data_IF_347337919526
#
_entry.id   IF_347337919526
#
_cell.length_a   1.000
_cell.length_b   1.000
_cell.length_c   1.000
_cell.angle_alpha   90.00
_cell.angle_beta   90.00
_cell.angle_gamma   90.00
#
_symmetry.space_group_name_H-M   'P 1'
#
loop_
_entity.id
_entity.type
_entity.pdbx_description
1 polymer ?
#
# COMPACT_ATOMS: atom_id res chain seq x y z
N UNK A 1 3.64 -23.52 -24.68
CA UNK A 1 3.93 -22.80 -23.96
C UNK A 1 3.64 -22.34 -22.15
N UNK A 2 2.81 -23.42 -22.06
CA UNK A 2 2.65 -23.83 -20.76
C UNK A 2 3.90 -24.65 -20.09
N UNK A 3 4.21 -25.33 -20.50
CA UNK A 3 5.14 -26.62 -20.05
C UNK A 3 6.73 -26.03 -20.23
N UNK A 4 6.80 -24.96 -20.45
CA UNK A 4 8.21 -24.05 -20.78
C UNK A 4 8.27 -23.18 -19.76
N UNK A 5 7.11 -22.49 -19.12
CA UNK A 5 7.11 -22.13 -18.08
C UNK A 5 7.17 -22.46 -16.81
N UNK A 6 6.37 -23.95 -16.94
CA UNK A 6 6.39 -24.64 -15.22
C UNK A 6 7.76 -25.59 -15.35
N UNK A 7 8.30 -25.48 -16.55
CA UNK A 7 10.17 -26.40 -16.26
C UNK A 7 11.00 -24.93 -15.56
N UNK A 8 10.71 -23.66 -16.22
CA UNK A 8 11.00 -22.58 -15.39
C UNK A 8 11.16 -22.46 -14.29
N UNK A 9 9.74 -22.39 -13.38
CA UNK A 9 9.36 -22.62 -12.20
C UNK A 9 10.16 -23.89 -11.03
N UNK A 10 9.88 -24.93 -11.81
CA UNK A 10 10.73 -25.95 -11.11
C UNK A 10 12.17 -25.95 -11.22
N UNK A 11 12.63 -25.18 -11.75
CA UNK A 11 14.36 -24.90 -11.73
C UNK A 11 14.85 -23.60 -10.95
N UNK A 12 13.30 -22.65 -10.54
CA UNK A 12 13.36 -21.88 -9.53
C UNK A 12 13.43 -22.42 -8.19
N UNK A 13 12.39 -23.08 -7.89
CA UNK A 13 11.94 -23.45 -6.65
C UNK A 13 13.15 -24.46 -6.50
N UNK A 14 13.98 -25.24 -7.12
CA UNK A 14 15.46 -26.23 -6.77
C UNK A 14 16.58 -25.31 -6.19
N UNK A 15 16.68 -23.59 -6.07
CA UNK A 15 17.20 -23.04 -5.39
C UNK A 15 16.66 -22.48 -3.99
N UNK A 16 15.30 -23.11 -3.56
CA UNK A 16 14.51 -22.93 -2.46
C UNK A 16 14.45 -24.01 -1.73
N UNK A 17 14.42 -23.44 -0.55
CA UNK A 17 14.20 -24.72 0.78
C UNK A 17 13.41 -23.64 1.71
N UNK A 18 12.44 -24.32 2.01
CA UNK A 18 11.36 -24.12 2.77
C UNK A 18 11.11 -24.99 3.80
N UNK A 19 11.41 -24.71 5.17
CA UNK A 19 11.40 -25.42 7.00
C UNK A 19 10.45 -24.59 7.35
N UNK A 20 9.35 -25.40 7.81
CA UNK A 20 8.29 -25.00 8.94
C UNK A 20 8.78 -25.71 10.18
N UNK A 21 8.27 -25.02 11.27
CA UNK A 21 9.26 -25.20 12.49
C UNK A 21 7.49 -25.54 13.71
N UNK A 22 7.53 -25.83 14.28
CA UNK A 22 6.72 -26.26 15.09
C UNK A 22 5.52 -25.53 15.04
N UNK A 23 5.47 -24.13 14.78
CA UNK A 23 4.16 -23.33 15.10
C UNK A 23 3.77 -23.37 13.18
N UNK A 24 4.47 -23.65 12.13
CA UNK A 24 3.98 -23.99 11.11
C UNK A 24 4.56 -22.83 9.96
N UNK A 25 5.73 -21.64 10.97
CA UNK A 25 6.31 -20.42 10.48
C UNK A 25 7.13 -21.09 9.55
N UNK A 26 7.03 -20.87 8.44
CA UNK A 26 8.22 -20.66 6.88
C UNK A 26 8.91 -20.01 7.22
N UNK A 27 10.50 -21.10 7.36
CA UNK A 27 11.76 -20.21 6.84
C UNK A 27 12.12 -20.74 5.80
N UNK A 28 12.21 -19.84 5.21
CA UNK A 28 12.74 -19.62 3.43
C UNK A 28 14.12 -19.19 3.49
N UNK A 29 15.02 -20.05 2.67
CA UNK A 29 16.03 -19.99 2.35
C UNK A 29 16.76 -20.10 0.71
N UNK A 30 17.03 -19.23 0.03
CA UNK A 30 16.98 -19.01 -1.13
C UNK A 30 18.44 -18.52 -1.33
N UNK A 31 18.77 -18.79 -2.78
CA UNK A 31 20.04 -18.93 -3.56
C UNK A 31 20.81 -17.59 -3.72
N UNK A 32 19.48 -16.98 -4.38
CA UNK A 32 19.59 -15.54 -4.50
C UNK A 32 18.22 -14.73 -3.78
N UNK A 33 18.19 -12.95 -3.60
CA UNK A 33 17.00 -12.28 -3.43
C UNK A 33 15.48 -12.69 -3.72
N UNK A 34 15.84 -12.80 -5.17
CA UNK A 34 14.57 -13.80 -5.83
C UNK A 34 14.53 -14.58 -5.68
N UNK A 35 15.08 -16.13 -5.51
CA UNK A 35 14.60 -17.15 -4.75
C UNK A 35 14.07 -17.05 -3.57
N UNK A 36 14.41 -16.06 -2.63
CA UNK A 36 13.72 -16.13 -1.40
C UNK A 36 12.32 -15.87 -1.44
N UNK A 37 12.26 -14.66 -2.42
CA UNK A 37 10.62 -13.96 -2.83
C UNK A 37 10.29 -15.09 -3.34
N UNK A 38 10.49 -15.83 -4.16
CA UNK A 38 9.74 -17.15 -4.74
C UNK A 38 8.96 -17.82 -3.68
N UNK A 39 10.29 -18.09 -2.43
CA UNK A 39 9.65 -19.36 -1.94
C UNK A 39 8.85 -18.61 -0.77
N UNK A 40 8.83 -17.51 -0.21
CA UNK A 40 8.07 -16.77 0.61
C UNK A 40 6.55 -16.23 -0.15
N UNK A 41 6.47 -15.78 -0.94
CA UNK A 41 5.21 -16.30 -1.46
C UNK A 41 4.33 -17.01 -2.05
N UNK A 42 5.32 -18.47 -2.27
CA UNK A 42 4.73 -19.65 -2.29
C UNK A 42 4.13 -20.11 -0.99
N UNK A 43 5.22 -20.07 0.43
CA UNK A 43 4.43 -20.10 1.50
C UNK A 43 3.14 -19.59 2.03
N UNK A 44 3.27 -18.31 1.90
CA UNK A 44 2.20 -17.88 1.69
C UNK A 44 0.36 -18.13 1.39
N UNK A 45 1.10 -18.76 -0.24
CA UNK A 45 0.16 -18.92 -0.56
C UNK A 45 -0.62 -20.44 -0.40
N UNK A 46 0.52 -21.38 0.40
CA UNK A 46 0.12 -22.08 1.21
C UNK A 46 -1.00 -22.32 2.39
N UNK A 47 -0.28 -21.17 2.92
CA UNK A 47 -1.27 -20.66 4.10
C UNK A 47 -2.98 -20.30 3.90
N UNK A 48 -2.77 -18.80 2.57
CA UNK A 48 -3.93 -18.77 2.85
C UNK A 48 -3.74 -17.98 1.25
N UNK A 49 -4.06 -18.95 0.43
CA UNK A 49 -3.94 -18.18 -1.13
C UNK A 49 -5.62 -17.18 -1.42
N UNK A 50 -6.25 -17.58 -0.91
CA UNK A 50 -7.55 -16.75 -1.32
C UNK A 50 -7.26 -14.71 -0.33
N UNK A 51 -6.65 -14.76 0.50
CA UNK A 51 -6.47 -14.06 1.35
C UNK A 51 -5.30 -13.27 0.09
N UNK A 52 -4.34 -13.60 -0.56
CA UNK A 52 -3.30 -13.45 -1.40
C UNK A 52 -4.44 -13.16 -2.53
N UNK A 53 -5.20 -13.54 -2.77
CA UNK A 53 -5.85 -13.14 -4.52
C UNK A 53 -6.70 -11.86 -3.92
N UNK A 54 -7.29 -12.33 -2.64
CA UNK A 54 -8.32 -11.21 -2.40
C UNK A 54 -7.10 -9.86 -2.22
N UNK A 55 -6.40 -9.71 -1.89
CA UNK A 55 -5.59 -8.23 -1.54
C UNK A 55 -5.45 -7.98 -3.23
N UNK A 56 -4.93 -8.73 -4.49
CA UNK A 56 -4.68 -8.02 -5.28
C UNK A 56 -6.00 -7.97 -6.17
N UNK A 57 -6.99 -8.08 -5.45
CA UNK A 57 -8.35 -8.34 -6.26
C UNK A 57 -8.84 -6.55 -5.82
N UNK A 58 -8.88 -6.74 -4.51
CA UNK A 58 -9.20 -5.10 -3.73
C UNK A 58 -8.14 -4.10 -4.98
N UNK A 59 -6.36 -4.21 -4.63
CA UNK A 59 -5.69 -3.37 -5.18
C UNK A 59 -5.70 -2.97 -6.48
N UNK A 60 -5.95 -4.07 -7.18
CA UNK A 60 -6.49 -3.70 -9.25
C UNK A 60 -7.87 -3.53 -9.15
N UNK A 61 -8.75 -3.25 -8.17
CA UNK A 61 -10.26 -3.12 -8.11
C UNK A 61 -11.23 -3.79 -9.15
N UNK A 62 -10.72 -5.61 -8.64
CA UNK A 62 -11.31 -6.32 -9.41
C UNK A 62 -11.93 -7.51 -8.06
N UNK A 63 -12.67 -6.84 -7.68
CA UNK A 63 -12.88 -7.44 -6.54
C UNK A 63 -14.75 -7.28 -6.46
N UNK A 64 -15.21 -6.84 -7.68
CA UNK A 64 -16.88 -7.29 -8.21
C UNK A 64 -16.71 -8.32 -9.13
N UNK A 65 -15.50 -8.66 -9.77
CA UNK A 65 -15.27 -9.99 -10.47
C UNK A 65 -15.61 -10.75 -9.85
N UNK A 66 -15.53 -11.09 -8.36
CA UNK A 66 -15.05 -11.95 -7.60
C UNK A 66 -16.76 -12.16 -6.54
N UNK A 67 -17.33 -10.89 -5.97
CA UNK A 67 -18.39 -10.29 -5.30
C UNK A 67 -19.52 -9.83 -5.88
N UNK A 68 -19.74 -9.56 -7.35
CA UNK A 68 -20.89 -8.64 -7.59
C UNK A 68 -20.76 -8.01 -7.49
N UNK A 69 -21.87 -6.94 -7.61
CA UNK A 69 -22.09 -5.54 -7.73
C UNK A 69 -21.81 -4.70 -6.73
N UNK A 70 -22.01 -5.55 -5.39
CA UNK A 70 -21.48 -4.58 -4.12
C UNK A 70 -20.44 -4.36 -3.87
N UNK A 71 -19.20 -4.72 -4.66
CA UNK A 71 -18.02 -4.15 -4.70
C UNK A 71 -17.76 -3.25 -5.93
N UNK A 72 -18.70 -2.70 -6.78
CA UNK A 72 -18.44 -2.24 -7.92
C UNK A 72 -17.82 -0.87 -7.66
N UNK A 73 -18.13 0.13 -6.63
CA UNK A 73 -17.21 1.70 -6.24
C UNK A 73 -15.81 1.04 -5.47
N UNK A 74 -16.00 -0.08 -4.91
CA UNK A 74 -14.68 0.03 -4.63
C UNK A 74 -13.80 -0.24 -5.27
N UNK A 75 -14.43 -0.94 -6.61
CA UNK A 75 -13.35 -1.26 -7.84
C UNK A 75 -13.13 0.18 -8.24
N UNK A 76 -14.42 0.99 -8.80
CA UNK A 76 -13.96 1.87 -9.34
C UNK A 76 -12.70 3.49 -8.23
N UNK A 77 -13.35 3.62 -6.87
CA UNK A 77 -12.05 4.19 -6.30
C UNK A 77 -10.93 3.36 -7.10
N UNK A 78 -10.18 1.92 -6.76
CA UNK A 78 -9.06 1.62 -6.77
C UNK A 78 -8.75 2.25 -8.61
N UNK A 79 -9.74 1.66 -9.42
CA UNK A 79 -9.40 2.01 -11.20
C UNK A 79 -8.76 3.57 -10.94
N UNK A 80 -9.86 4.41 -10.13
CA UNK A 80 -9.18 5.83 -10.63
C UNK A 80 -8.02 6.31 -10.16
N UNK A 81 -6.94 5.33 -9.56
CA UNK A 81 -5.36 5.47 -9.35
C UNK A 81 -4.52 4.53 -10.04
N UNK A 82 -5.05 3.02 -10.28
CA UNK A 82 -4.07 1.73 -9.99
C UNK A 82 -5.17 1.26 -11.54
N UNK A 83 -4.10 1.81 -12.63
CA UNK A 83 -4.06 1.25 -14.07
C UNK A 83 -3.40 0.19 -14.68
N UNK A 84 -3.39 -0.93 -14.91
CA UNK A 84 -2.60 -1.91 -15.75
C UNK A 84 -1.57 -1.57 -16.14
N UNK A 85 -1.75 -1.07 -17.23
CA UNK A 85 -1.32 -0.62 -18.77
C UNK A 85 -0.09 0.86 -17.96
N UNK A 86 -0.59 1.52 -16.83
CA UNK A 86 0.56 2.53 -16.32
C UNK A 86 1.56 1.60 -15.63
N UNK A 87 1.00 0.86 -14.67
CA UNK A 87 1.95 -0.23 -14.12
C UNK A 87 2.53 -1.50 -14.84
N UNK A 88 2.19 -1.88 -16.07
CA UNK A 88 3.34 -2.38 -16.62
C UNK A 88 4.44 -1.23 -17.50
N UNK A 89 4.07 -0.63 -17.69
CA UNK A 89 5.39 0.76 -18.04
C UNK A 89 6.26 0.56 -17.14
N UNK A 90 5.74 1.08 -15.59
CA UNK A 90 6.37 1.40 -14.20
C UNK A 90 6.88 -0.01 -14.16
N UNK A 91 6.70 -1.01 -14.27
CA UNK A 91 7.59 -2.61 -13.96
C UNK A 91 8.71 -2.38 -15.40
N UNK A 92 8.48 -2.27 -16.37
CA UNK A 92 9.64 -2.11 -17.64
C UNK A 92 10.57 -1.22 -17.07
N UNK A 93 10.03 0.10 -16.17
CA UNK A 93 10.99 1.37 -16.15
C UNK A 93 11.79 1.29 -14.90
N UNK A 94 10.84 -0.16 -13.66
CA UNK A 94 11.69 -0.22 -12.45
C UNK A 94 13.16 -0.87 -12.81
N UNK A 95 13.86 -0.39 -12.00
CA UNK A 95 15.46 -1.03 -11.73
C UNK A 95 15.63 -2.42 -11.81
N UNK A 96 16.31 -3.27 -12.51
CA UNK A 96 16.70 -4.94 -12.65
C UNK A 96 16.70 -5.63 -11.78
N UNK A 97 17.09 -4.79 -10.61
CA UNK A 97 16.88 -6.13 -9.35
C UNK A 97 15.35 -5.75 -8.59
N UNK A 98 14.62 -4.80 -8.69
CA UNK A 98 13.06 -4.84 -8.61
C UNK A 98 12.26 -5.70 -9.68
N UNK A 99 12.38 -5.76 -10.74
CA UNK A 99 11.87 -7.02 -11.93
C UNK A 99 11.97 -7.79 -11.61
N UNK A 100 13.64 -8.28 -11.09
CA UNK A 100 13.75 -9.79 -10.77
C UNK A 100 13.13 -10.28 -9.61
N UNK A 101 12.39 -9.22 -8.60
CA UNK A 101 11.84 -9.69 -7.60
C UNK A 101 10.45 -9.93 -7.82
N UNK A 102 10.03 -9.00 -8.62
CA UNK A 102 8.99 -8.84 -8.92
C UNK A 102 8.18 -10.31 -9.56
N UNK A 103 9.42 -10.62 -10.55
CA UNK A 103 9.17 -11.53 -11.52
C UNK A 103 8.88 -12.75 -10.74
N UNK A 104 10.20 -13.14 -9.78
CA UNK A 104 10.02 -13.86 -8.90
C UNK A 104 8.48 -14.28 -7.79
N UNK A 105 8.18 -12.97 -7.65
CA UNK A 105 6.83 -13.02 -6.89
C UNK A 105 5.68 -13.42 -7.39
N UNK A 106 5.50 -13.12 -9.09
CA UNK A 106 4.76 -14.07 -9.81
C UNK A 106 4.68 -15.31 -10.09
N UNK A 107 6.11 -15.58 -10.16
CA UNK A 107 6.46 -17.29 -10.81
C UNK A 107 5.77 -17.85 -9.51
N UNK A 108 6.74 -17.50 -7.85
CA UNK A 108 5.97 -18.26 -6.82
C UNK A 108 4.53 -18.46 -6.76
N UNK A 109 3.50 -17.86 -7.28
CA UNK A 109 1.96 -18.02 -7.11
C UNK A 109 1.82 -18.52 -8.60
N UNK A 110 2.60 -18.14 -9.43
CA UNK A 110 1.89 -19.45 -10.34
C UNK A 110 2.38 -20.67 -10.46
N UNK A 111 3.52 -20.98 -9.62
CA UNK A 111 4.25 -22.01 -9.61
C UNK A 111 3.38 -23.11 -8.11
N UNK A 112 2.35 -22.20 -7.47
CA UNK A 112 1.67 -22.85 -6.03
C UNK A 112 0.31 -23.03 -7.02
N UNK A 113 -0.34 -22.12 -7.96
CA UNK A 113 -1.28 -22.89 -9.13
C UNK A 113 -1.02 -24.10 -9.71
N UNK A 114 -0.10 -24.32 -10.21
CA UNK A 114 0.37 -25.12 -11.03
C UNK A 114 0.66 -26.66 -10.19
N UNK A 115 1.03 -27.02 -8.57
CA UNK A 115 1.06 -27.82 -8.09
C UNK A 115 0.37 -27.72 -7.44
N UNK A 116 -0.97 -26.74 -7.15
CA UNK A 116 -2.30 -27.13 -6.15
C UNK A 116 -3.50 -26.66 -7.38
N UNK A 117 -3.91 -27.86 -8.27
CA UNK A 117 -4.62 -27.99 -9.29
C UNK A 117 -6.33 -27.99 -8.41
N UNK A 118 -6.40 -28.71 -7.18
CA UNK A 118 -7.18 -28.35 -6.30
C UNK A 118 -7.54 -26.50 -5.78
N UNK A 119 -6.79 -25.92 -5.53
CA UNK A 119 -7.22 -24.22 -5.76
C UNK A 119 -8.15 -23.76 -6.84
N UNK A 120 -9.15 -23.13 -6.49
CA UNK A 120 -9.58 -22.66 -7.59
C UNK A 120 -9.82 -20.92 -7.38
N UNK A 121 -8.98 -20.20 -8.02
CA UNK A 121 -8.90 -18.82 -8.28
C UNK A 121 -10.56 -17.99 -8.46
N UNK A 122 -10.70 -17.12 -7.72
CA UNK A 122 -12.08 -16.88 -7.86
C UNK A 122 -11.94 -15.93 -9.60
N UNK A 123 -10.59 -15.92 -9.32
CA UNK A 123 -10.49 -14.29 -10.41
C UNK A 123 -9.33 -14.57 -11.15
N UNK A 124 -8.14 -14.93 -10.64
CA UNK A 124 -6.49 -14.32 -10.96
C UNK A 124 -6.38 -15.97 -11.39
N UNK A 125 -6.12 -16.06 -12.37
CA UNK A 125 -5.46 -17.20 -12.85
C UNK A 125 -4.04 -17.67 -13.51
N UNK A 126 -3.46 -16.51 -13.60
CA UNK A 126 -2.51 -15.97 -13.69
C UNK A 126 -1.75 -14.65 -13.15
N UNK A 127 -0.60 -14.82 -12.35
CA UNK A 127 -0.17 -13.53 -11.74
C UNK A 127 0.93 -12.73 -12.58
N UNK A 128 0.92 -11.64 -12.91
CA UNK A 128 1.91 -11.15 -13.98
C UNK A 128 3.49 -10.15 -13.00
N UNK A 129 4.05 -9.94 -13.41
CA UNK A 129 4.70 -9.61 -12.20
C UNK A 129 4.75 -8.03 -11.85
N UNK A 130 4.05 -7.12 -13.12
CA UNK A 130 3.95 -6.08 -12.67
C UNK A 130 2.34 -5.88 -11.37
N UNK A 131 1.46 -7.02 -11.31
CA UNK A 131 0.67 -6.72 -10.34
C UNK A 131 1.34 -6.44 -8.68
N UNK A 132 2.63 -6.80 -8.46
CA UNK A 132 3.20 -6.35 -7.41
C UNK A 132 3.33 -5.07 -6.78
N UNK A 133 3.20 -3.91 -7.83
CA UNK A 133 3.05 -2.96 -8.34
C UNK A 133 1.63 -2.65 -7.49
N UNK A 134 1.20 -2.75 -7.69
CA UNK A 134 -0.85 -2.43 -7.15
C UNK A 134 -0.90 -2.41 -5.92
N UNK A 135 0.09 -2.95 -4.97
CA UNK A 135 0.22 -3.26 -3.21
C UNK A 135 1.68 -3.33 -3.03
N UNK A 136 1.92 -2.24 -2.81
CA UNK A 136 3.35 -1.66 -2.32
C UNK A 136 3.60 -1.21 -1.40
N UNK A 137 2.27 -0.69 -0.19
CA UNK A 137 1.95 -0.21 1.26
C UNK A 137 1.76 -1.61 1.75
N UNK A 138 2.67 -2.00 2.90
CA UNK A 138 1.27 -3.17 4.08
C UNK A 138 1.25 -2.85 4.86
N UNK A 139 0.12 -1.47 5.30
CA UNK A 139 -0.22 -0.83 6.17
C UNK A 139 -1.41 -1.49 5.94
N UNK A 140 -2.86 -1.42 7.08
CA UNK A 140 -4.44 -1.60 6.83
C UNK A 140 -4.72 0.03 6.02
N UNK A 141 -5.53 -0.01 5.17
CA UNK A 141 -6.37 1.07 5.00
C UNK A 141 -5.09 1.99 4.01
N UNK A 142 -4.68 1.72 3.08
CA UNK A 142 -4.06 2.90 2.34
C UNK A 142 -4.99 4.00 2.05
N UNK A 143 -3.86 4.99 1.37
CA UNK A 143 -4.62 6.56 1.04
C UNK A 143 -5.93 6.67 0.13
N UNK A 144 -5.92 5.69 -0.77
CA UNK A 144 -6.74 5.64 -1.74
C UNK A 144 -8.25 5.00 -0.96
N UNK A 145 -8.17 4.10 0.15
CA UNK A 145 -9.19 3.63 0.70
C UNK A 145 -9.72 4.78 1.45
N UNK A 146 -9.43 5.31 1.93
CA UNK A 146 -10.21 6.57 3.10
C UNK A 146 -10.98 7.76 2.01
N UNK A 147 -11.23 7.02 0.75
CA UNK A 147 -12.33 8.13 -0.33
C UNK A 147 -13.25 7.54 0.00
N UNK A 148 -14.26 7.68 0.40
CA UNK A 148 -15.35 7.22 0.63
C UNK A 148 -16.32 7.26 -0.13
N UNK A 149 -16.46 6.16 -0.45
CA UNK A 149 -17.89 5.14 -1.43
C UNK A 149 -19.11 5.87 -1.89
N UNK A 150 -20.00 6.08 -0.96
CA UNK A 150 -20.88 6.46 -0.99
C UNK A 150 -20.87 7.98 -1.48
N UNK A 151 -20.20 8.98 -1.41
CA UNK A 151 -19.86 9.93 -2.21
C UNK A 151 -19.33 10.40 -3.54
N UNK A 152 -18.39 9.03 -3.61
CA UNK A 152 -18.07 8.50 -4.85
C UNK A 152 -19.25 8.01 -6.14
N UNK A 153 -20.15 7.31 -5.42
CA UNK A 153 -20.98 7.00 -6.19
C UNK A 153 -22.22 7.49 -6.28
N UNK A 154 -22.36 8.74 -5.47
CA UNK A 154 -23.15 10.00 -5.40
C UNK A 154 -22.91 11.28 -6.64
N UNK A 155 -21.67 10.74 -7.03
CA UNK A 155 -20.91 11.65 -8.39
C UNK A 155 -20.75 11.24 -9.62
N UNK A 156 -20.46 9.65 -9.65
CA UNK A 156 -20.18 8.73 -10.64
C UNK A 156 -21.64 8.03 -10.74
N UNK A 157 -22.59 7.92 -10.22
CA UNK A 157 -24.02 7.32 -10.13
C UNK A 157 -25.04 8.02 -11.28
N UNK A 158 -26.08 7.25 -11.94
CA UNK A 158 -26.68 7.73 -13.07
C UNK A 158 -28.25 7.95 -12.41
N UNK A 159 -28.04 7.64 -10.93
CA UNK A 159 -29.65 7.81 -9.95
C UNK A 159 -29.38 8.33 -8.77
N UNK A 160 -30.32 9.58 -8.37
CA UNK A 160 -29.90 9.62 -7.20
C UNK A 160 -30.99 8.88 -6.52
N UNK A 161 -29.78 7.30 -5.99
CA UNK A 161 -30.28 6.51 -5.14
C UNK A 161 -30.62 6.98 -3.50
N UNK A 162 -32.19 6.67 -3.44
CA UNK A 162 -32.01 6.87 -1.61
C UNK A 162 -31.31 6.55 -1.06
N UNK A 163 -30.92 7.38 -0.06
CA UNK A 163 -29.55 7.34 0.98
C UNK A 163 -30.33 5.96 1.84
N UNK A 164 -29.22 4.72 1.67
CA UNK A 164 -29.79 3.53 1.82
C UNK A 164 -29.49 2.29 1.70
N UNK A 165 -27.93 2.55 0.74
CA UNK A 165 -27.17 0.73 0.58
C UNK A 165 -26.95 0.45 1.99
N UNK A 166 -26.92 -0.77 2.11
CA UNK A 166 -26.08 -1.36 3.69
C UNK A 166 -24.58 -1.20 3.40
N UNK A 167 -24.02 -0.66 2.23
CA UNK A 167 -22.94 -0.24 2.54
C UNK A 167 -22.87 0.64 3.88
N UNK A 168 -23.52 1.70 4.23
CA UNK A 168 -23.67 2.52 5.11
C UNK A 168 -23.66 2.17 6.33
N UNK A 169 -24.45 0.98 6.81
CA UNK A 169 -24.36 0.48 8.40
C UNK A 169 -22.89 0.25 8.78
N UNK A 170 -22.25 1.47 9.01
CA UNK A 170 -21.15 1.52 10.31
C UNK A 170 -21.52 0.45 10.77
N UNK A 171 -20.47 -0.58 10.77
CA UNK A 171 -20.53 -1.75 11.98
C UNK A 171 -20.65 -1.37 13.40
N UNK A 172 -21.67 -1.91 13.38
CA UNK A 172 -21.92 -1.36 15.12
C UNK A 172 -21.03 -1.06 16.81
N UNK A 173 -20.57 -0.24 16.63
CA UNK A 173 -18.94 0.27 17.31
C UNK A 173 -18.54 -1.52 18.30
N UNK A 174 -19.42 -2.15 18.85
CA UNK A 174 -19.38 -3.29 19.52
C UNK A 174 -18.47 -4.18 18.98
N UNK A 175 -18.86 -4.38 17.24
CA UNK A 175 -18.46 -5.06 16.17
C UNK A 175 -17.42 -4.29 15.29
N UNK A 176 -16.76 -3.10 15.79
CA UNK A 176 -15.60 -2.66 15.03
C UNK A 176 -14.30 -3.14 15.86
N UNK A 177 -13.36 -3.95 15.41
CA UNK A 177 -12.12 -4.22 16.10
C UNK A 177 -11.61 -3.37 16.39
N UNK A 178 -10.87 -3.22 17.69
CA UNK A 178 -9.89 -2.31 17.78
C UNK A 178 -8.69 -2.39 17.13
N UNK A 179 -8.84 -1.07 16.63
CA UNK A 179 -7.35 -0.49 15.45
C UNK A 179 -6.45 0.24 16.33
N UNK A 180 -5.20 0.15 16.10
CA UNK A 180 -4.31 0.61 16.23
C UNK A 180 -2.74 0.07 16.47
N UNK A 181 -1.72 0.16 17.29
CA UNK A 181 -0.52 -0.50 17.45
C UNK A 181 0.39 0.51 18.56
N UNK A 182 1.55 -0.17 18.81
CA UNK A 182 2.34 0.00 20.21
C UNK A 182 3.59 -0.57 19.30
N UNK A 183 4.61 0.21 19.54
CA UNK A 183 6.02 0.44 19.06
C UNK A 183 7.01 1.30 20.44
N UNK A 184 7.61 0.41 20.89
CA UNK A 184 8.74 0.68 21.96
C UNK A 184 10.02 0.38 21.76
N UNK A 185 11.44 1.19 21.91
CA UNK A 185 12.45 0.68 21.46
C UNK A 185 13.29 1.81 23.05
N UNK A 186 13.90 0.61 23.86
CA UNK A 186 14.86 0.86 25.03
C UNK A 186 16.40 0.96 24.25
N UNK A 187 17.08 1.51 25.15
CA UNK A 187 18.50 1.65 24.73
C UNK A 187 19.46 0.82 25.58
N UNK A 188 20.59 0.48 25.42
CA UNK A 188 20.78 -0.20 26.01
C UNK A 188 21.40 0.35 27.45
N UNK A 189 21.19 1.68 27.81
CA UNK A 189 21.84 2.14 28.90
C UNK A 189 20.66 2.25 29.94
N UNK A 190 19.38 1.84 29.63
CA UNK A 190 18.32 1.56 30.18
C UNK A 190 17.98 -0.46 30.49
N UNK A 191 18.95 -1.19 30.04
CA UNK A 191 18.55 -2.67 29.95
C UNK A 191 19.80 -3.10 30.86
N UNK A 192 19.72 -4.21 31.08
CA UNK A 192 20.61 -5.35 32.16
C UNK A 192 21.86 -5.73 31.38
N UNK A 193 21.66 -6.04 29.95
CA UNK A 193 22.13 -6.76 29.43
C UNK A 193 22.93 -6.06 28.30
N UNK A 194 22.69 -4.20 28.36
CA UNK A 194 23.20 -3.67 27.41
C UNK A 194 22.88 -3.28 25.81
N UNK A 195 22.14 -4.12 26.01
CA UNK A 195 21.63 -4.38 24.31
C UNK A 195 20.56 -3.34 23.98
N UNK A 196 20.01 -3.10 22.86
CA UNK A 196 18.48 -2.71 22.82
C UNK A 196 17.51 -3.17 22.45
N UNK A 197 16.44 -2.77 23.18
CA UNK A 197 15.26 -3.67 23.20
C UNK A 197 13.96 -3.11 21.98
N UNK A 198 13.46 -3.46 21.03
CA UNK A 198 12.25 -3.39 20.43
C UNK A 198 11.00 -4.19 20.31
N UNK A 199 9.70 -3.61 20.82
CA UNK A 199 8.51 -4.33 21.24
C UNK A 199 8.06 -4.09 19.56
N UNK A 200 7.73 -5.11 19.01
CA UNK A 200 6.66 -5.31 17.94
C UNK A 200 5.23 -5.56 17.94
N UNK A 201 4.19 -4.85 18.20
CA UNK A 201 2.93 -5.19 18.83
C UNK A 201 1.85 -3.65 17.86
N UNK A 202 1.56 -4.80 16.73
CA UNK A 202 0.63 -3.97 15.75
C UNK A 202 -0.90 -4.48 16.21
N UNK A 203 -1.93 -3.71 16.41
CA UNK A 203 -3.50 -4.15 16.32
C UNK A 203 -3.81 -4.21 14.93
N UNK A 204 -4.01 -4.88 14.30
CA UNK A 204 -4.51 -4.84 12.94
C UNK A 204 -5.85 -6.32 12.98
N UNK A 205 -6.56 -6.17 12.04
CA UNK A 205 -7.56 -7.36 12.01
C UNK A 205 -6.70 -8.84 12.27
N UNK A 206 -7.68 -9.98 13.03
CA UNK A 206 -6.92 -11.07 13.72
C UNK A 206 -6.25 -11.79 12.59
N UNK A 207 -6.15 -11.78 11.11
CA UNK A 207 -5.63 -12.65 10.42
C UNK A 207 -5.36 -11.96 8.90
N UNK A 208 -4.76 -10.79 9.18
CA UNK A 208 -4.10 -9.80 8.46
C UNK A 208 -2.67 -10.51 7.70
N UNK A 209 -1.82 -10.65 8.82
CA UNK A 209 -0.62 -11.25 8.67
C UNK A 209 -0.23 -12.45 8.43
N UNK A 210 0.92 -12.93 8.19
CA UNK A 210 1.94 -13.90 7.98
C UNK A 210 3.03 -13.76 8.74
N UNK A 211 3.14 -14.93 9.91
CA UNK A 211 4.74 -15.11 10.06
C UNK A 211 5.52 -15.71 8.98
N UNK A 212 7.17 -15.33 9.09
CA UNK A 212 7.92 -16.00 8.19
C UNK A 212 9.57 -15.24 8.49
N UNK A 213 10.59 -16.20 8.12
CA UNK A 213 11.61 -15.73 8.10
C UNK A 213 12.19 -16.29 6.32
N UNK A 214 12.77 -14.84 5.52
CA UNK A 214 13.54 -14.92 4.30
C UNK A 214 14.92 -14.81 4.37
N UNK A 215 15.92 -15.67 3.87
CA UNK A 215 17.06 -15.63 3.54
C UNK A 215 17.40 -15.84 2.43
N UNK A 216 18.26 -15.36 1.88
CA UNK A 216 19.39 -15.46 1.24
C UNK A 216 21.15 -15.09 0.52
N UNK A 217 21.21 -15.63 -0.43
CA UNK A 217 22.96 -15.56 -0.44
C UNK A 217 23.30 -13.97 -0.96
N UNK A 218 22.30 -13.40 -0.78
CA UNK A 218 22.51 -11.53 -1.20
C UNK A 218 22.62 -10.48 -0.24
N UNK A 219 22.91 -11.64 0.51
CA UNK A 219 21.87 -10.69 2.17
C UNK A 219 20.83 -10.12 2.61
N UNK A 220 20.38 -11.05 2.17
CA UNK A 220 19.03 -10.88 2.92
C UNK A 220 18.50 -11.59 3.81
N UNK A 221 17.95 -11.40 5.58
CA UNK A 221 17.74 -11.93 6.22
C UNK A 221 16.85 -11.51 7.27
N UNK A 222 15.46 -11.42 6.58
CA UNK A 222 14.59 -11.01 7.80
C UNK A 222 13.37 -11.94 7.89
N UNK A 223 13.10 -11.38 9.42
CA UNK A 223 11.74 -12.19 10.19
C UNK A 223 10.77 -11.30 10.63
N UNK A 224 9.61 -11.92 10.53
CA UNK A 224 8.34 -11.11 11.40
C UNK A 224 7.15 -11.35 10.58
N UNK A 225 6.26 -10.38 10.39
CA UNK A 225 5.16 -9.97 9.71
C UNK A 225 4.80 -9.76 8.15
N UNK A 226 4.43 -10.57 7.51
CA UNK A 226 4.04 -10.04 5.84
C UNK A 226 2.51 -9.77 5.85
N UNK A 227 2.25 -8.85 5.20
CA UNK A 227 0.68 -8.77 5.12
C UNK A 227 0.98 -9.43 3.80
N UNK A 228 -0.71 -10.64 3.43
CA UNK A 228 -0.80 -11.61 2.50
C UNK A 228 -0.25 -10.79 1.48
N UNK A 229 0.52 -11.50 0.56
CA UNK A 229 0.21 -11.38 -0.93
C UNK A 229 1.92 -10.50 -1.39
N UNK A 230 2.54 -9.82 0.11
CA UNK A 230 3.97 -8.99 -0.39
C UNK A 230 4.93 -9.85 -0.40
N UNK A 231 5.84 -8.82 -0.59
CA UNK A 231 7.21 -9.68 -0.88
C UNK A 231 8.46 -9.04 0.24
N UNK A 232 8.10 -8.65 1.07
CA UNK A 232 8.74 -7.91 1.85
C UNK A 232 8.19 -8.17 3.55
N UNK A 233 8.97 -8.47 4.47
CA UNK A 233 8.78 -8.27 5.78
C UNK A 233 8.11 -6.99 6.26
N UNK A 234 6.83 -6.83 6.35
CA UNK A 234 6.14 -5.45 6.79
C UNK A 234 6.81 -4.76 7.89
N UNK A 235 6.78 -5.42 9.38
CA UNK A 235 7.16 -5.17 10.23
C UNK A 235 8.38 -6.52 11.21
N UNK A 236 9.03 -6.50 11.51
CA UNK A 236 9.86 -7.26 12.22
C UNK A 236 11.63 -6.98 12.72
N UNK A 237 12.25 -7.57 12.46
CA UNK A 237 14.03 -7.64 12.83
C UNK A 237 14.60 -8.39 11.28
N UNK A 238 15.58 -8.14 11.55
CA UNK A 238 17.19 -8.97 10.77
C UNK A 238 18.37 -9.08 12.13
N UNK A 239 19.13 -9.55 11.29
CA UNK A 239 20.51 -9.71 12.94
C UNK A 239 21.60 -8.47 13.06
N UNK A 240 20.81 -7.04 12.51
CA UNK A 240 21.57 -5.57 12.98
C UNK A 240 20.22 -5.26 13.64
N UNK A 241 18.88 -5.00 13.18
CA UNK A 241 18.02 -4.17 13.75
C UNK A 241 17.14 -4.26 13.51
N UNK A 242 15.89 -3.73 13.89
CA UNK A 242 14.27 -4.09 13.65
C UNK A 242 13.20 -3.28 13.33
N UNK A 243 12.10 -2.83 12.90
CA UNK A 243 11.43 -1.97 12.76
C UNK A 243 10.35 -2.56 13.06
N UNK A 244 9.30 -1.38 14.03
CA UNK A 244 7.56 -1.49 13.77
C UNK A 244 6.55 -0.45 13.50
N UNK A 245 5.47 -0.77 13.20
CA UNK A 245 5.35 0.23 12.45
C UNK A 245 3.58 0.55 13.15
N UNK A 246 3.27 1.77 13.36
CA UNK A 246 2.39 1.99 13.98
C UNK A 246 1.28 3.45 13.03
N UNK A 247 0.22 3.17 13.10
CA UNK A 247 -0.69 4.36 12.76
C UNK A 247 -0.13 5.77 12.87
N UNK A 248 -0.44 6.74 12.23
CA UNK A 248 -0.08 7.57 11.73
C UNK A 248 -1.17 9.13 11.92
N UNK A 249 -2.07 9.69 12.50
CA UNK A 249 -2.38 10.64 11.55
C UNK A 249 -2.10 11.81 10.93
N UNK A 250 -0.81 11.92 10.72
CA UNK A 250 0.06 12.38 9.53
C UNK A 250 -0.95 12.96 8.24
N UNK A 251 -0.96 14.26 7.96
CA UNK A 251 -1.43 14.63 6.87
C UNK A 251 -0.83 14.72 5.99
N UNK A 252 -1.18 13.62 5.01
CA UNK A 252 -0.64 13.33 3.09
C UNK A 252 -1.83 13.70 2.18
N UNK A 253 -2.75 13.92 2.39
CA UNK A 253 -3.94 13.96 1.16
C UNK A 253 -4.57 15.48 1.39
N UNK A 254 -4.34 15.67 0.35
CA UNK A 254 -5.05 17.23 0.44
C UNK A 254 -6.67 17.00 -0.93
N UNK A 255 -7.13 17.73 -0.41
CA UNK A 255 -8.57 18.14 -1.81
C UNK A 255 -7.95 19.36 -2.49
N UNK A 256 -8.78 19.67 -3.47
CA UNK A 256 -9.23 20.69 -3.88
C UNK A 256 -10.44 21.11 -4.63
N UNK A 257 -11.32 22.15 -4.58
CA UNK A 257 -12.24 22.60 -4.85
C UNK A 257 -12.11 22.99 -6.40
N UNK A 258 -12.54 21.97 -7.30
CA UNK A 258 -12.41 22.78 -8.99
C UNK A 258 -13.67 24.07 -9.40
N UNK A 259 -13.31 24.52 -9.59
CA UNK A 259 -14.31 25.97 -10.33
C UNK A 259 -14.06 24.98 -12.11
N UNK A 260 -15.25 24.21 -12.30
CA UNK A 260 -15.69 23.59 -13.38
C UNK A 260 -16.64 24.05 -14.37
N UNK A 261 -16.28 24.28 -15.47
CA UNK A 261 -16.92 24.56 -16.22
C UNK A 261 -17.52 23.85 -17.59
N UNK A 262 -18.66 24.07 -17.85
CA UNK A 262 -18.78 23.06 -18.94
C UNK A 262 -19.24 24.10 -20.67
N UNK A 263 -18.43 23.39 -21.70
CA UNK A 263 -18.58 23.72 -23.24
C UNK A 263 -18.64 23.29 -23.37
N UNK A 264 -20.33 22.89 -24.42
CA UNK A 264 -20.20 21.84 -24.83
C UNK A 264 -20.43 20.56 -24.14
N UNK A 265 -19.91 19.34 -24.79
CA UNK A 265 -19.76 18.32 -24.40
C UNK A 265 -18.27 18.45 -23.83
N UNK A 266 -17.54 19.19 -22.86
CA UNK A 266 -16.05 19.22 -22.66
C UNK A 266 -15.93 19.73 -21.40
N UNK A 267 -15.38 19.53 -20.13
CA UNK A 267 -14.98 20.50 -19.06
C UNK A 267 -13.77 21.05 -19.17
N UNK A 268 -13.45 22.02 -18.52
CA UNK A 268 -12.39 22.77 -18.07
C UNK A 268 -12.51 23.20 -16.54
N UNK A 269 -11.13 23.42 -16.40
CA UNK A 269 -11.21 23.99 -14.91
C UNK A 269 -10.35 25.09 -14.96
N UNK A 270 -10.87 26.35 -13.99
CA UNK A 270 -10.00 27.45 -13.82
C UNK A 270 -8.64 26.72 -13.31
N UNK A 271 -7.70 27.78 -13.43
CA UNK A 271 -6.27 27.82 -12.61
C UNK A 271 -5.63 28.93 -13.10
N UNK A 272 -5.50 29.91 -12.12
CA UNK A 272 -5.02 31.03 -12.30
C UNK A 272 -5.89 32.31 -13.03
N UNK A 273 -5.37 32.58 -13.89
CA UNK A 273 -5.97 33.24 -15.19
C UNK A 273 -6.15 32.49 -15.93
N UNK A 274 -5.85 30.73 -16.22
CA UNK A 274 -6.53 29.93 -17.49
C UNK A 274 -7.65 28.92 -17.26
N UNK A 275 -8.12 28.86 -18.29
CA UNK A 275 -8.66 27.85 -18.05
C UNK A 275 -8.18 26.36 -18.80
N UNK A 276 -7.69 25.13 -18.11
CA UNK A 276 -7.45 24.23 -18.83
C UNK A 276 -8.38 22.97 -18.74
N UNK A 277 -8.34 22.29 -19.95
CA UNK A 277 -9.00 21.19 -20.14
C UNK A 277 -8.86 20.20 -19.12
N UNK A 278 -10.48 19.39 -18.21
CA UNK A 278 -10.46 18.27 -17.47
C UNK A 278 -10.10 17.16 -18.40
N UNK A 279 -9.36 16.00 -17.88
CA UNK A 279 -8.95 15.05 -18.49
C UNK A 279 -10.25 13.91 -18.14
N UNK A 280 -10.52 13.40 -19.33
CA UNK A 280 -11.96 12.48 -19.52
C UNK A 280 -11.44 11.03 -20.01
N UNK A 281 -11.64 9.61 -19.51
CA UNK A 281 -11.37 8.76 -19.39
C UNK A 281 -12.32 7.68 -18.99
N UNK A 282 -13.03 6.75 -19.87
CA UNK A 282 -13.75 5.96 -19.70
C UNK A 282 -12.93 4.40 -18.63
N UNK A 283 -13.58 3.81 -17.55
CA UNK A 283 -13.25 3.30 -16.81
C UNK A 283 -14.25 2.34 -16.99
N UNK A 284 -13.72 0.29 -17.03
CA UNK A 284 -14.40 -0.53 -17.39
C UNK A 284 -14.51 -1.29 -16.29
N UNK A 285 -15.84 -1.71 -15.00
CA UNK A 285 -15.80 -2.20 -13.80
C UNK A 285 -16.05 -3.43 -14.52
N UNK A 286 -15.76 -4.80 -14.72
CA UNK A 286 -16.23 -6.18 -14.92
C UNK A 286 -16.89 -6.64 -13.54
N UNK A 287 -18.35 -7.14 -13.37
CA UNK A 287 -18.83 -7.67 -12.20
C UNK A 287 -19.39 -8.89 -12.23
N UNK A 288 -19.61 -10.06 -11.10
CA UNK A 288 -20.38 -10.78 -11.21
C UNK A 288 -21.59 -11.11 -11.26
N UNK A 289 -22.75 -11.82 -12.10
CA UNK A 289 -24.03 -11.94 -11.66
C UNK A 289 -24.25 -13.11 -11.81
N UNK A 290 -25.71 -13.59 -11.65
CA UNK A 290 -26.34 -14.37 -11.74
C UNK A 290 -26.17 -15.60 -13.20
N UNK A 291 -25.93 -14.46 -13.88
CA UNK A 291 -26.30 -15.01 -15.27
C UNK A 291 -24.80 -15.12 -15.81
N UNK A 292 -23.82 -14.13 -15.65
CA UNK A 292 -22.59 -13.91 -16.16
C UNK A 292 -21.44 -12.93 -15.45
N UNK A 293 -20.45 -12.92 -16.06
CA UNK A 293 -20.12 -11.62 -16.46
C UNK A 293 -20.12 -10.56 -16.79
N UNK A 294 -20.36 -9.33 -16.35
CA UNK A 294 -21.15 -8.19 -16.89
C UNK A 294 -20.12 -6.53 -16.63
N UNK A 295 -20.10 -5.59 -17.27
CA UNK A 295 -19.70 -4.75 -17.11
C UNK A 295 -20.40 -3.26 -17.26
N UNK A 296 -20.33 -2.50 -15.90
CA UNK A 296 -20.15 -1.09 -15.89
C UNK A 296 -19.02 -0.01 -16.52
N UNK A 297 -19.55 0.65 -16.90
CA UNK A 297 -18.22 1.87 -17.94
C UNK A 297 -19.24 3.60 -17.21
N UNK A 298 -17.37 3.46 -16.63
CA UNK A 298 -17.56 5.00 -15.83
C UNK A 298 -17.15 6.12 -16.94
N UNK A 299 -17.17 7.53 -17.22
CA UNK A 299 -16.80 8.51 -17.78
C UNK A 299 -16.17 9.32 -16.42
N UNK A 300 -14.75 8.95 -15.64
CA UNK A 300 -14.37 9.57 -14.47
C UNK A 300 -13.50 10.91 -15.44
N UNK A 301 -12.74 11.68 -14.48
CA UNK A 301 -12.34 13.09 -14.54
C UNK A 301 -11.18 13.54 -13.71
N UNK A 302 -10.11 14.18 -14.42
CA UNK A 302 -9.26 14.33 -13.35
C UNK A 302 -8.51 15.96 -14.07
N UNK A 303 -7.82 16.40 -12.87
CA UNK A 303 -7.89 17.50 -13.08
C UNK A 303 -5.54 17.10 -12.78
N UNK A 304 -4.90 18.43 -12.65
CA UNK A 304 -4.10 18.33 -12.93
C UNK A 304 -3.32 18.37 -11.02
N UNK A 305 -4.33 18.37 -10.17
CA UNK A 305 -4.32 18.06 -8.86
C UNK A 305 -4.70 16.41 -8.55
N UNK A 306 -5.68 15.86 -9.25
CA UNK A 306 -5.90 14.54 -9.25
C UNK A 306 -7.59 14.22 -9.94
N UNK A 307 -7.67 12.75 -9.24
CA UNK A 307 -9.23 12.54 -10.15
C UNK A 307 -9.75 12.84 -9.03
N UNK A 308 -11.18 13.65 -9.77
CA UNK A 308 -12.26 13.87 -8.96
C UNK A 308 -13.24 12.52 -8.62
N UNK A 309 -13.27 12.73 -7.02
CA UNK A 309 -13.89 11.98 -6.47
C UNK A 309 -15.60 12.18 -5.76
N UNK A 310 -15.55 13.32 -5.93
CA UNK A 310 -17.04 14.12 -5.27
C UNK A 310 -17.84 15.23 -6.06
N UNK A 311 -18.59 15.47 -5.47
CA UNK A 311 -19.09 16.62 -5.35
C UNK A 311 -19.00 17.72 -3.85
N UNK A 312 -18.95 18.81 -3.88
CA UNK A 312 -19.31 19.44 -2.82
C UNK A 312 -20.47 19.63 -2.28
N UNK A 313 -20.82 19.21 -1.06
CA UNK A 313 -22.40 19.49 -0.94
C UNK A 313 -23.25 20.76 -0.75
N UNK A 314 -22.44 21.74 -0.64
CA UNK A 314 -22.86 22.93 -0.53
C UNK A 314 -22.46 23.54 -1.67
N UNK A 315 -22.16 23.85 -2.62
CA UNK A 315 -21.38 24.77 -3.90
C UNK A 315 -21.76 23.94 -4.98
N UNK A 316 -21.67 22.50 -4.97
CA UNK A 316 -21.96 21.57 -5.77
C UNK A 316 -20.95 21.43 -6.64
N UNK A 317 -19.63 22.04 -6.54
CA UNK A 317 -18.41 22.55 -7.32
C UNK A 317 -17.65 20.47 -7.16
N UNK A 318 -17.07 20.55 -8.13
CA UNK A 318 -16.09 18.99 -7.83
C UNK A 318 -14.55 19.14 -6.77
N UNK A 319 -14.77 18.33 -6.18
CA UNK A 319 -13.74 18.36 -5.43
C UNK A 319 -12.61 17.01 -6.00
N UNK A 320 -11.12 17.13 -6.27
CA UNK A 320 -9.94 16.56 -7.02
C UNK A 320 -9.38 16.20 -5.52
N UNK A 321 -8.57 14.86 -5.60
CA UNK A 321 -7.73 14.68 -4.45
C UNK A 321 -6.27 14.02 -5.03
N UNK A 322 -5.50 14.46 -4.25
CA UNK A 322 -3.65 14.65 -4.26
C UNK A 322 -3.29 13.59 -2.78
N UNK A 323 -2.86 12.59 -3.21
CA UNK A 323 -2.64 11.06 -2.72
C UNK A 323 -0.59 10.98 -3.13
N UNK A 324 -0.53 10.27 -2.18
CA UNK A 324 0.91 9.27 -2.43
C UNK A 324 0.55 8.11 -3.65
N UNK A 325 1.10 8.10 -4.96
CA UNK A 325 1.11 7.27 -6.03
C UNK A 325 2.20 7.14 -6.22
N UNK A 326 3.09 6.61 -5.64
CA UNK A 326 4.55 6.30 -5.98
C UNK A 326 4.96 5.05 -5.97
N UNK A 327 4.69 3.72 -6.94
CA UNK A 327 4.78 2.67 -6.30
C UNK A 327 5.97 1.69 -6.43
N UNK A 328 6.79 2.57 -7.53
CA UNK A 328 7.99 2.16 -7.36
C UNK A 328 8.84 2.36 -6.27
N UNK A 329 9.06 3.42 -5.42
CA UNK A 329 9.07 3.91 -4.15
C UNK A 329 8.62 3.34 -3.61
N UNK A 330 7.77 3.00 -3.36
CA UNK A 330 7.12 2.39 -1.92
C UNK A 330 7.57 1.08 -2.09
N UNK A 331 7.42 0.22 -2.77
CA UNK A 331 7.99 -1.19 -3.16
C UNK A 331 9.37 -1.27 -2.91
N UNK A 332 10.53 -0.05 -3.18
CA UNK A 332 11.57 -0.03 -3.10
C UNK A 332 12.31 0.23 -2.20
N UNK A 333 11.57 1.32 -0.98
CA UNK A 333 11.08 1.60 0.20
C UNK A 333 11.08 0.34 1.19
N UNK A 334 9.62 -0.48 0.70
CA UNK A 334 9.73 -1.74 1.75
C UNK A 334 10.22 -2.85 1.68
N UNK A 335 10.99 -3.39 0.38
CA UNK A 335 11.95 -4.03 0.42
C UNK A 335 13.04 -3.98 0.87
N UNK A 336 13.97 -2.79 0.61
CA UNK A 336 15.40 -2.32 1.01
C UNK A 336 15.05 -2.42 2.69
N UNK A 337 14.19 -1.77 3.14
CA UNK A 337 13.60 -2.00 4.73
C UNK A 337 14.38 -3.14 5.38
N UNK A 338 13.87 -4.45 4.88
CA UNK A 338 14.60 -5.81 5.22
C UNK A 338 16.01 -6.01 5.15
N UNK A 339 16.52 -5.62 4.37
CA UNK A 339 17.95 -5.45 3.86
C UNK A 339 19.13 -4.24 4.60
N UNK A 340 18.51 -3.45 4.97
CA UNK A 340 19.28 -2.39 6.03
C UNK A 340 20.17 -3.09 6.83
N UNK A 341 21.11 -2.62 7.41
CA UNK A 341 22.22 -3.16 8.01
C UNK A 341 22.62 -2.50 9.33
N UNK A 342 21.92 -0.80 9.25
CA UNK A 342 22.16 0.05 10.58
C UNK A 342 21.72 1.27 9.69
N UNK A 343 21.47 2.46 11.22
CA UNK A 343 20.67 3.58 11.03
C UNK A 343 21.10 4.47 10.06
N UNK A 344 22.12 4.32 9.18
CA UNK A 344 22.28 5.16 8.03
C UNK A 344 21.82 4.77 6.91
N UNK A 345 21.78 3.47 6.79
CA UNK A 345 21.27 3.04 5.61
C UNK A 345 19.62 3.05 5.83
N UNK A 346 19.06 2.50 6.99
CA UNK A 346 17.83 2.93 7.10
C UNK A 346 16.99 4.40 6.67
N UNK A 347 18.05 5.74 7.33
CA UNK A 347 17.81 6.90 7.08
C UNK A 347 17.66 7.33 5.34
N UNK A 348 18.63 6.57 4.92
CA UNK A 348 18.97 7.17 3.84
C UNK A 348 17.59 6.29 2.56
N UNK A 349 17.00 5.02 3.49
CA UNK A 349 16.12 4.42 2.47
C UNK A 349 14.33 5.25 3.02
N UNK A 350 14.26 5.75 4.21
CA UNK A 350 13.48 6.71 4.48
C UNK A 350 13.25 8.29 3.36
N UNK A 351 15.02 8.35 2.63
CA UNK A 351 14.32 9.87 1.37
C UNK A 351 13.92 9.52 0.36
N UNK A 352 13.50 8.01 0.26
CA UNK A 352 12.42 7.78 -0.73
C UNK A 352 11.41 8.33 -0.57
N UNK A 353 10.75 8.64 0.57
CA UNK A 353 9.24 9.57 0.47
C UNK A 353 8.27 8.92 -0.05
N UNK A 354 8.58 7.64 0.56
CA UNK A 354 7.40 6.59 -0.19
C UNK A 354 6.36 5.79 1.27
N UNK A 355 6.24 6.36 2.11
CA UNK A 355 5.39 5.82 3.17
C UNK A 355 4.03 7.18 4.13
N UNK A 356 3.01 7.77 3.30
CA UNK A 356 2.09 8.47 3.89
C UNK A 356 1.59 7.89 5.15
N UNK A 357 1.93 6.67 5.69
CA UNK A 357 0.38 6.65 6.56
C UNK A 357 1.27 6.04 8.07
N UNK A 358 2.93 5.26 7.95
CA UNK A 358 3.05 5.06 9.61
C UNK A 358 3.97 5.50 10.02
N UNK A 359 4.24 5.64 10.87
CA UNK A 359 5.27 6.00 11.67
C UNK A 359 6.36 4.87 12.08
N UNK A 360 7.34 4.79 12.29
CA UNK A 360 8.79 3.62 12.14
C UNK A 360 9.50 4.15 13.93
N UNK A 361 9.29 2.92 14.58
CA UNK A 361 10.28 2.92 16.32
C UNK A 361 11.42 2.13 15.60
N UNK A 362 12.38 1.92 15.77
CA UNK A 362 13.33 1.52 15.79
C UNK A 362 14.63 1.20 16.59
N UNK A 363 15.05 -0.15 16.42
CA UNK A 363 16.24 -0.22 17.21
C UNK A 363 17.64 -0.83 16.37
N UNK A 364 18.85 -1.26 16.64
CA UNK A 364 19.99 -1.92 16.04
C UNK A 364 20.60 -2.79 17.39
N UNK A 365 21.36 -3.81 16.89
CA UNK A 365 22.13 -4.01 17.62
C UNK A 365 24.01 -3.28 17.68
N UNK A 366 23.72 -2.22 17.11
CA UNK A 366 25.02 -1.03 17.74
C UNK A 366 24.26 -0.15 18.60
N UNK A 367 23.11 -0.36 19.12
CA UNK A 367 22.38 0.20 20.50
C UNK A 367 21.72 1.55 20.18
N UNK A 368 21.31 1.79 18.50
CA UNK A 368 20.40 3.10 18.65
C UNK A 368 19.24 2.55 18.30
N UNK A 369 18.31 3.82 19.17
CA UNK A 369 16.59 3.78 19.08
C UNK A 369 16.74 4.78 18.43
N UNK A 370 15.60 4.93 17.35
CA UNK A 370 14.63 5.61 16.64
C UNK A 370 13.10 5.82 16.71
N UNK A 371 12.52 7.42 16.29
CA UNK A 371 11.61 7.17 15.64
C UNK A 371 11.40 7.87 14.66
N UNK A 372 10.96 7.80 13.71
CA UNK A 372 10.70 8.04 12.13
C UNK A 372 8.67 8.22 11.76
N UNK A 373 9.31 9.58 11.42
CA UNK A 373 7.68 9.92 10.92
C UNK A 373 7.29 9.62 9.61
N UNK A 374 5.88 9.04 9.04
CA UNK A 374 5.92 9.00 7.87
C UNK A 374 6.47 10.37 7.11
N UNK A 375 7.03 10.01 5.88
CA UNK A 375 8.11 10.90 5.33
C UNK A 375 7.04 10.92 3.83
N UNK A 376 6.18 11.20 2.88
CA UNK A 376 5.66 11.65 2.19
C UNK A 376 4.39 12.66 3.01
N UNK A 377 5.04 13.77 3.09
CA UNK A 377 4.33 15.00 3.42
C UNK A 377 4.21 16.31 2.55
N UNK A 378 3.42 16.71 1.78
CA UNK A 378 3.49 17.81 1.30
C UNK A 378 3.80 19.01 1.52
N UNK A 379 4.68 20.13 0.87
CA UNK A 379 5.18 21.14 1.52
C UNK A 379 3.78 22.37 0.79
N UNK A 380 2.98 22.33 1.65
CA UNK A 380 1.82 23.13 1.40
C UNK A 380 2.27 25.03 1.90
N UNK A 381 1.19 25.67 1.55
CA UNK A 381 1.36 27.25 1.96
C UNK A 381 0.39 26.98 2.50
N UNK A 382 1.03 27.89 3.97
CA UNK A 382 0.01 27.99 5.05
C UNK A 382 -1.02 29.07 5.48
N UNK A 383 -1.34 29.94 3.99
CA UNK A 383 -2.30 30.46 4.04
C UNK A 383 -3.67 30.32 3.60
N UNK A 384 -3.44 28.82 3.15
CA UNK A 384 -4.61 27.58 3.50
C UNK A 384 -5.18 27.23 4.24
N UNK A 385 -6.58 26.72 5.03
CA UNK A 385 -6.77 25.79 5.71
C UNK A 385 -7.00 24.13 5.14
N UNK A 386 -5.88 23.47 5.16
CA UNK A 386 -6.12 22.12 4.72
C UNK A 386 -6.77 21.02 5.28
N UNK A 387 -7.18 21.70 6.35
CA UNK A 387 -8.26 20.80 7.14
C UNK A 387 -9.31 20.41 6.13
N UNK A 388 -9.49 21.29 5.00
CA UNK A 388 -10.70 21.92 4.13
C UNK A 388 -9.99 21.81 2.95
N UNK A 389 -11.20 21.02 1.63
CA UNK A 389 -11.03 21.54 0.58
C UNK A 389 -10.53 22.79 0.19
N UNK A 390 -9.19 23.06 -0.29
CA UNK A 390 -8.96 24.36 -0.86
C UNK A 390 -9.33 24.90 -2.39
N UNK A 391 -9.15 26.18 -2.35
CA UNK A 391 -9.33 26.54 -4.08
C UNK A 391 -8.41 26.34 -4.91
N UNK A 392 -9.42 25.04 -6.07
CA UNK A 392 -8.32 24.75 -6.87
C UNK A 392 -7.66 25.88 -7.93
N UNK A 393 -8.04 26.90 -7.93
CA UNK A 393 -7.98 27.51 -9.29
C UNK A 393 -6.91 29.12 -8.64
N UNK A 394 -6.77 28.50 -7.45
CA UNK A 394 -5.73 29.57 -6.44
C UNK A 394 -4.13 28.71 -6.89
N UNK A 395 -3.28 29.54 -8.01
CA UNK A 395 -2.11 28.61 -7.84
C UNK A 395 -1.17 28.27 -6.73
N UNK A 396 -1.58 29.14 -5.58
CA UNK A 396 -0.29 28.97 -4.93
C UNK A 396 -1.08 28.00 -3.90
N UNK A 397 -1.62 26.91 -4.28
CA UNK A 397 -2.60 25.85 -2.92
C UNK A 397 -2.06 24.59 -4.17
N UNK A 398 -1.17 24.59 -5.12
CA UNK A 398 -0.37 23.95 -5.46
C UNK A 398 1.24 23.03 -4.32
N UNK A 399 1.17 21.92 -4.14
CA UNK A 399 2.01 21.19 -3.59
C UNK A 399 3.18 22.16 -3.79
N UNK A 400 4.50 22.54 -3.25
CA UNK A 400 5.25 22.67 -3.04
C UNK A 400 6.72 21.86 -2.93
N UNK A 401 6.68 20.63 -3.46
CA UNK A 401 7.34 19.63 -3.04
C UNK A 401 6.66 18.95 -2.01
N UNK A 402 7.65 18.07 -1.71
CA UNK A 402 7.53 16.96 -0.40
C UNK A 402 8.42 17.84 0.96
N UNK A 403 7.82 17.66 1.91
CA UNK A 403 8.88 18.06 3.22
C UNK A 403 10.26 17.23 3.09
N UNK A 404 11.66 17.76 3.19
CA UNK A 404 12.71 16.56 3.55
C UNK A 404 12.67 15.96 4.91
N UNK A 405 13.32 14.34 4.93
CA UNK A 405 13.20 13.98 5.72
C UNK A 405 13.76 15.01 7.77
N UNK A 406 14.76 15.78 7.01
CA UNK A 406 15.08 16.76 8.35
C UNK A 406 14.03 17.65 8.79
N UNK A 407 12.64 18.36 7.72
CA UNK A 407 12.01 18.90 8.31
C UNK A 407 10.74 18.06 9.10
N UNK A 408 10.50 16.79 8.80
CA UNK A 408 9.56 15.90 9.37
C UNK A 408 10.13 15.57 10.85
N UNK A 409 9.38 15.32 12.17
CA UNK A 409 9.59 14.82 13.27
C UNK A 409 10.39 13.33 13.44
N UNK A 410 11.60 13.33 13.06
CA UNK A 410 12.38 12.40 14.16
C UNK A 410 13.48 12.63 14.82
N UNK A 411 13.47 11.71 15.69
CA UNK A 411 14.29 11.17 16.83
C UNK A 411 14.68 10.11 17.02
N UNK A 412 16.44 10.50 17.30
CA UNK A 412 17.89 9.37 17.52
C UNK A 412 18.21 9.29 18.38
N UNK A 413 18.51 8.22 19.06
CA UNK A 413 18.62 8.19 21.20
C UNK A 413 18.56 9.18 21.57
N UNK A 414 17.43 9.67 21.87
CA UNK A 414 16.76 10.97 22.96
C UNK A 414 17.67 10.45 24.56
N UNK A 415 18.06 11.73 25.27
CA UNK A 415 17.99 11.47 26.48
C UNK A 415 17.70 10.45 27.44
N UNK A 416 16.09 10.14 27.25
CA UNK A 416 15.77 9.41 28.41
C UNK A 416 15.71 8.14 27.98
N UNK A 417 16.39 7.76 26.90
CA UNK A 417 17.02 6.31 26.71
C UNK A 417 16.00 5.07 26.60
N UNK A 418 14.38 5.80 26.02
CA UNK A 418 12.74 4.97 25.41
C UNK A 418 12.65 6.17 23.96
N UNK A 419 12.23 5.21 23.31
CA UNK A 419 11.14 6.14 22.37
C UNK A 419 10.06 5.14 22.13
N UNK A 420 8.66 6.00 22.25
CA UNK A 420 7.75 4.93 21.75
C UNK A 420 6.77 5.51 20.79
N UNK A 421 5.88 4.84 20.36
CA UNK A 421 4.45 5.84 19.78
C UNK A 421 3.08 4.29 19.92
N UNK A 422 2.18 5.03 20.09
CA UNK A 422 0.68 4.51 20.52
C UNK A 422 -0.15 4.88 19.98
N UNK A 423 -0.15 5.36 18.49
CA UNK A 423 -0.75 6.31 17.55
C UNK A 423 -0.88 7.52 17.56
N UNK A 424 -0.13 8.10 19.16
CA UNK A 424 -0.49 9.49 19.27
C UNK A 424 0.52 10.54 18.43
N UNK A 425 0.28 11.94 18.79
CA UNK A 425 1.04 12.66 18.46
C UNK A 425 2.55 12.47 18.09
N UNK A 426 3.47 12.79 17.13
CA UNK A 426 4.82 12.90 17.24
C UNK A 426 5.97 13.22 18.61
N UNK A 427 4.65 14.28 19.23
CA UNK A 427 4.71 15.39 20.55
C UNK A 427 4.58 14.96 22.09
#
# INVERSE_FOLDING_TARGET
>A
AAGGAEAGWERQARNVSIVRDDWGIAHITGKTDADAVFGMIYAQAEDDFNRVETNYLNAMGRLAEAEGESAIWRDLRMKIFIQPDELKKQFSMSPAWLQKLMTAWADGLNFYLAKHPEVKPRVITRFEPWMALSFTEGSIGGDIETINLARLQSFYGSQPTAVGSLADLEEPESLKEPSGSNGIAIAPKNTTDGNALLLINPHTSFFFRSELQMTSGEGLNAYGAATWGQIFIYQGFNERLGWMHTSSAVDAIDEWRETVLKKGDRYFYKFGGEQRPVQTSVIKVPYKTAQGMETRSFTVYRTHHGPVIRKDDASGDWITVGLMNEPIKALTQSFTRTKAKNYKEFRQIMRLHANSSNATIYADADGNIAYFHPNFIPRRNPKFDWTKPVDGSDTESDWKGLLTFEESPNLLNPASGWVYNSNNSPW
#
